data_IF_488920065202
#
_entry.id   IF_488920065202
#
_cell.length_a   1.000
_cell.length_b   1.000
_cell.length_c   1.000
_cell.angle_alpha   90.00
_cell.angle_beta   90.00
_cell.angle_gamma   90.00
#
_symmetry.space_group_name_H-M   'P 1'
#
loop_
_entity.id
_entity.type
_entity.pdbx_description
1 polymer ?
#
# COMPACT_ATOMS: atom_id res chain seq x y z
N UNK A 1 -1.17 15.76 21.08
CA UNK A 1 -2.00 15.09 20.33
C UNK A 1 -0.91 14.58 18.83
N UNK A 2 -1.12 13.81 18.89
CA UNK A 2 -0.14 13.07 17.30
C UNK A 2 -1.76 12.62 16.86
N UNK A 3 -2.15 13.83 15.27
CA UNK A 3 -3.27 13.55 14.54
C UNK A 3 -2.94 12.43 14.05
N UNK A 4 -3.71 11.60 13.76
CA UNK A 4 -3.19 9.74 13.18
C UNK A 4 -4.09 10.23 11.57
N UNK A 5 -2.51 10.02 11.00
CA UNK A 5 -2.45 10.35 9.27
C UNK A 5 -3.52 9.96 9.13
N UNK A 6 -3.96 11.21 7.98
CA UNK A 6 -4.96 10.87 6.90
C UNK A 6 -4.63 10.04 5.85
N UNK A 7 -5.49 8.76 5.71
CA UNK A 7 -5.26 7.57 4.94
C UNK A 7 -5.22 7.99 3.29
N UNK A 8 -4.93 7.81 2.24
CA UNK A 8 -4.66 7.53 1.18
C UNK A 8 -6.36 7.39 0.37
N UNK A 9 -7.00 8.25 -0.08
CA UNK A 9 -7.68 7.98 -1.11
C UNK A 9 -8.27 6.91 -1.86
N UNK A 10 -9.01 5.95 -2.66
CA UNK A 10 -9.11 4.70 -3.37
C UNK A 10 -9.16 5.69 -4.63
N UNK A 11 -8.38 5.05 -5.62
CA UNK A 11 -7.65 5.78 -7.12
C UNK A 11 -6.64 6.48 -6.91
N UNK A 12 -6.31 7.05 -5.63
CA UNK A 12 -4.94 7.52 -5.69
C UNK A 12 -3.42 6.90 -6.42
N UNK A 13 -2.87 7.13 -6.78
CA UNK A 13 -1.49 6.59 -7.14
C UNK A 13 -0.45 6.56 -6.32
N UNK A 14 0.31 5.99 -6.43
CA UNK A 14 1.48 6.02 -5.68
C UNK A 14 2.50 5.41 -5.99
N UNK A 15 4.17 5.80 -5.55
CA UNK A 15 4.98 5.37 -6.26
C UNK A 15 6.02 4.87 -4.92
N UNK A 16 6.61 3.35 -5.28
CA UNK A 16 7.61 2.91 -4.71
C UNK A 16 8.74 3.44 -4.22
N UNK A 17 8.96 4.15 -3.08
CA UNK A 17 10.58 4.67 -2.98
C UNK A 17 11.45 4.07 -2.94
N UNK A 18 11.53 2.62 -2.85
CA UNK A 18 12.58 1.61 -2.30
C UNK A 18 12.10 0.46 -2.67
N UNK A 19 13.01 -0.30 -3.01
CA UNK A 19 12.32 -1.94 -2.84
C UNK A 19 12.15 -2.64 -1.69
N UNK A 20 10.63 -3.28 -2.35
CA UNK A 20 10.09 -3.32 -0.62
C UNK A 20 9.26 -4.97 -0.92
N UNK A 21 9.55 -6.14 0.17
CA UNK A 21 9.23 -7.32 0.11
C UNK A 21 10.56 -8.42 -0.50
N UNK A 22 9.93 -9.68 -0.63
CA UNK A 22 11.33 -10.70 -0.72
C UNK A 22 10.36 -11.22 -1.96
N UNK A 23 11.18 -12.50 -2.84
CA UNK A 23 10.54 -13.35 -3.73
C UNK A 23 9.55 -12.84 -4.59
N UNK A 24 8.42 -13.63 -4.94
CA UNK A 24 7.33 -13.29 -5.93
C UNK A 24 6.11 -12.15 -5.48
N UNK A 25 6.31 -11.81 -4.35
CA UNK A 25 6.09 -10.17 -4.13
C UNK A 25 6.49 -9.47 -3.62
N UNK A 26 7.93 -9.26 -4.15
CA UNK A 26 8.79 -8.20 -4.55
C UNK A 26 8.03 -6.97 -5.26
N UNK A 27 8.44 -5.27 -4.87
CA UNK A 27 8.07 -4.44 -5.60
C UNK A 27 9.42 -3.76 -5.69
N UNK A 28 9.91 -3.75 -6.75
CA UNK A 28 11.46 -2.68 -7.06
C UNK A 28 11.17 -0.89 -6.89
N UNK A 29 11.66 -0.22 -6.67
CA UNK A 29 11.31 1.16 -6.54
C UNK A 29 11.06 1.91 -8.16
N UNK A 30 10.28 2.65 -7.87
CA UNK A 30 10.19 3.52 -8.84
C UNK A 30 8.34 3.00 -9.89
N UNK A 31 8.37 1.47 -8.93
CA UNK A 31 7.20 0.83 -9.13
C UNK A 31 5.88 1.74 -8.95
N UNK A 32 4.81 2.01 -9.80
CA UNK A 32 3.38 2.23 -9.40
C UNK A 32 2.40 1.39 -8.70
N UNK A 33 1.69 1.77 -7.63
CA UNK A 33 0.98 1.12 -7.13
C UNK A 33 -0.81 2.23 -7.34
N UNK A 34 -1.87 1.37 -7.13
CA UNK A 34 -2.79 1.91 -7.58
C UNK A 34 -3.83 1.76 -6.02
N UNK A 35 -4.30 2.39 -5.23
CA UNK A 35 -5.27 2.04 -4.10
C UNK A 35 -6.77 1.54 -4.43
N UNK A 36 -6.62 0.66 -3.79
CA UNK A 36 -7.84 -0.01 -3.75
C UNK A 36 -8.85 0.07 -2.66
N UNK A 37 -8.49 0.59 -1.99
CA UNK A 37 -9.27 0.54 -0.73
C UNK A 37 -8.50 0.94 0.79
N UNK A 38 -9.26 1.60 1.77
CA UNK A 38 -8.91 1.62 3.22
C UNK A 38 -9.49 0.97 3.81
N UNK A 39 -9.01 0.56 4.71
CA UNK A 39 -9.96 -1.02 5.77
C UNK A 39 -9.46 -0.33 6.84
N UNK A 40 -10.67 -0.15 8.21
CA UNK A 40 -10.52 0.14 9.57
C UNK A 40 -9.90 -1.03 10.35
N UNK A 41 -8.77 -0.71 11.46
CA UNK A 41 -8.26 -1.63 12.03
C UNK A 41 -9.06 -2.90 12.60
N UNK A 42 -8.48 -4.47 12.37
CA UNK A 42 -9.71 -5.32 12.55
C UNK A 42 -10.33 -5.93 11.53
N UNK A 43 -10.19 -5.43 10.15
CA UNK A 43 -10.71 -5.71 9.16
C UNK A 43 -10.40 -7.71 8.47
N UNK A 44 -11.37 -8.26 8.08
CA UNK A 44 -10.86 -9.83 8.56
C UNK A 44 -9.75 -9.95 6.98
N UNK A 45 -8.90 -10.76 7.33
CA UNK A 45 -8.42 -11.33 6.06
C UNK A 45 -7.01 -10.01 5.42
N UNK A 46 -6.73 -9.07 6.06
CA UNK A 46 -5.81 -7.94 6.53
C UNK A 46 -4.91 -8.13 7.44
N UNK A 47 -4.78 -8.95 8.37
CA UNK A 47 -3.88 -9.39 9.17
C UNK A 47 -3.96 -8.44 10.31
N UNK A 48 -3.39 -8.06 11.83
CA UNK A 48 -4.09 -7.53 12.63
C UNK A 48 -3.02 -6.26 13.07
N UNK A 49 -3.99 -5.12 12.81
CA UNK A 49 -3.13 -3.47 12.73
C UNK A 49 -4.37 -2.59 13.63
N UNK A 50 -3.83 -1.77 14.31
CA UNK A 50 -3.80 -0.93 15.48
C UNK A 50 -4.24 0.25 14.44
N UNK A 51 -3.89 0.69 13.07
CA UNK A 51 -3.95 1.16 11.98
C UNK A 51 -4.88 1.41 10.86
N UNK A 52 -5.67 2.06 10.30
CA UNK A 52 -6.50 1.72 8.78
C UNK A 52 -4.65 1.07 7.90
N UNK A 53 -5.77 -0.29 7.54
CA UNK A 53 -5.04 -0.41 6.26
C UNK A 53 -5.43 0.03 4.89
N UNK A 54 -4.75 -0.05 4.02
CA UNK A 54 -4.13 0.39 2.81
C UNK A 54 -4.09 -0.98 1.75
N UNK A 55 -4.83 -1.38 1.42
CA UNK A 55 -4.91 -1.77 0.13
C UNK A 55 -4.59 -1.34 -1.32
N UNK A 56 -3.46 -1.67 -1.89
CA UNK A 56 -3.05 -1.27 -3.45
C UNK A 56 -2.76 -2.16 -4.20
N UNK A 57 -3.17 -1.80 -5.37
CA UNK A 57 -3.00 -3.32 -6.61
C UNK A 57 -1.71 -2.35 -7.35
N UNK A 58 -0.75 -3.41 -8.29
CA UNK A 58 0.65 -3.06 -8.92
C UNK A 58 0.41 -4.19 -9.73
N UNK A 59 1.01 -3.90 -11.06
CA UNK A 59 1.29 -4.82 -12.35
C UNK A 59 2.35 -5.51 -11.92
N UNK A 60 2.42 -6.95 -11.60
CA UNK A 60 3.56 -7.99 -11.43
C UNK A 60 4.23 -8.37 -12.60
N UNK A 61 5.21 -8.40 -12.78
CA UNK A 61 6.32 -8.40 -14.39
C UNK A 61 6.04 -9.91 -15.18
N UNK A 62 4.82 -10.88 -13.99
CA UNK A 62 3.72 -11.78 -15.26
C UNK A 62 2.36 -11.22 -16.07
N UNK A 63 2.70 -9.77 -15.67
CA UNK A 63 1.40 -9.41 -16.22
C UNK A 63 0.19 -9.74 -15.42
N UNK A 64 -0.12 -10.28 -14.39
CA UNK A 64 -0.67 -10.35 -13.03
C UNK A 64 -0.73 -9.14 -12.42
N UNK A 65 -2.24 -8.43 -12.26
CA UNK A 65 -2.25 -8.09 -10.94
C UNK A 65 -2.19 -8.58 -9.74
N UNK A 66 -1.60 -7.90 -8.66
CA UNK A 66 -1.44 -8.40 -7.12
C UNK A 66 -1.62 -6.51 -6.00
N UNK A 67 -2.01 -7.49 -4.77
CA UNK A 67 -2.50 -6.21 -3.97
C UNK A 67 -1.71 -6.48 -3.24
N UNK A 68 -0.96 -5.29 -2.53
CA UNK A 68 -0.28 -5.30 -1.06
C UNK A 68 -1.43 -5.29 0.20
N UNK A 69 -1.42 -4.92 1.11
CA UNK A 69 -1.90 -4.73 2.04
C UNK A 69 -0.79 -4.29 3.03
N UNK A 70 -0.86 -2.82 3.76
CA UNK A 70 0.17 -1.78 4.65
C UNK A 70 -0.82 -1.13 5.81
N UNK A 71 -0.24 -1.43 6.71
CA UNK A 71 -0.56 -0.31 7.29
C UNK A 71 -0.77 1.50 6.69
N UNK A 72 -1.53 2.11 7.34
CA UNK A 72 -0.94 3.69 6.50
C UNK A 72 -0.08 4.51 7.17
N UNK A 73 1.05 4.24 8.05
CA UNK A 73 2.34 4.86 8.23
C UNK A 73 3.44 3.75 7.64
N UNK A 74 3.45 2.68 7.72
CA UNK A 74 4.54 1.72 6.85
C UNK A 74 3.59 1.97 5.11
N UNK A 75 2.93 2.41 4.77
CA UNK A 75 2.33 3.11 3.58
C UNK A 75 2.81 4.20 2.77
N UNK A 76 2.93 4.93 3.67
CA UNK A 76 3.56 6.31 3.55
C UNK A 76 5.12 6.36 3.83
N UNK A 77 5.83 5.51 4.82
CA UNK A 77 7.18 5.58 4.90
C UNK A 77 7.78 4.75 3.62
N UNK A 78 6.98 3.79 2.63
CA UNK A 78 7.74 3.03 1.34
C UNK A 78 7.24 4.11 0.13
N UNK A 79 5.98 4.51 0.17
CA UNK A 79 5.44 5.21 -0.88
C UNK A 79 5.14 6.50 -0.83
N UNK A 80 5.69 7.36 -2.22
CA UNK A 80 4.93 8.84 -2.26
C UNK A 80 3.68 8.88 -3.08
N UNK A 81 3.14 9.95 -3.19
CA UNK A 81 1.92 10.02 -4.03
C UNK A 81 2.18 10.66 -5.44
N UNK A 82 1.77 10.22 -6.32
CA UNK A 82 1.98 10.49 -8.08
C UNK A 82 0.76 11.15 -8.34
N UNK A 83 0.66 12.57 -8.44
CA UNK A 83 -0.69 13.63 -9.21
C UNK A 83 -1.50 13.31 -8.60
#
# INVERSE_FOLDING_TARGET
MGGKLVPPAEGDVYELQADFGIGAGSLTAGQQVTVTGVHPPGTPGLGVSNDDQVTADFPEAAGNIRTIALDVPSFYAQFSKVG
#
